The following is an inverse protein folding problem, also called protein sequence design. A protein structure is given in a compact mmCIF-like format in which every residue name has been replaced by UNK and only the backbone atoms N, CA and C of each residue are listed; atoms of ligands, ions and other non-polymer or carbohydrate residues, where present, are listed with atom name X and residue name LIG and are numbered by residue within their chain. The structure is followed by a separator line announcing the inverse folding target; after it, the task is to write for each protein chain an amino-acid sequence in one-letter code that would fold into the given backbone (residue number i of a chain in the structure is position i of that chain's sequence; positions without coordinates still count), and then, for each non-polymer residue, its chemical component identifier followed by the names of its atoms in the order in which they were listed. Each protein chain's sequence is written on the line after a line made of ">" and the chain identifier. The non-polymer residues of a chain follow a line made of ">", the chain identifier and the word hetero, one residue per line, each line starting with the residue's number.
data_IF_651015079165
#
_entry.id   IF_651015079165
#
_cell.length_a   1.000
_cell.length_b   1.000
_cell.length_c   1.000
_cell.angle_alpha   90.00
_cell.angle_beta   90.00
_cell.angle_gamma   90.00
#
_symmetry.space_group_name_H-M   'P 1'
#
loop_
_entity.id
_entity.type
_entity.pdbx_description
1 polymer ?
#
# COMPACT_ATOMS: atom_id res chain seq x y z
N UNK A 1 -37.17 -15.18 -85.87
CA UNK A 1 -35.52 -13.88 -85.43
C UNK A 1 -36.32 -13.38 -83.93
N UNK A 2 -35.99 -14.37 -82.80
CA UNK A 2 -36.56 -14.09 -81.19
C UNK A 2 -35.48 -13.36 -80.64
N UNK A 3 -36.05 -12.33 -79.75
CA UNK A 3 -35.30 -11.74 -79.21
C UNK A 3 -36.49 -11.87 -77.55
N UNK A 4 -35.50 -12.85 -76.83
CA UNK A 4 -36.01 -13.13 -75.89
C UNK A 4 -35.53 -12.33 -74.41
N UNK A 5 -36.16 -11.19 -74.15
CA UNK A 5 -35.98 -10.41 -73.14
C UNK A 5 -36.08 -10.99 -71.56
N UNK A 6 -35.06 -11.16 -71.00
CA UNK A 6 -35.00 -11.98 -69.55
C UNK A 6 -35.25 -10.43 -68.49
N UNK A 7 -36.23 -10.85 -68.14
CA UNK A 7 -36.71 -9.86 -66.57
C UNK A 7 -35.93 -10.40 -64.89
N UNK A 8 -34.90 -9.59 -64.93
CA UNK A 8 -34.23 -9.57 -64.27
C UNK A 8 -35.07 -9.30 -62.74
N UNK A 9 -35.19 -10.35 -62.07
CA UNK A 9 -36.25 -9.71 -60.63
C UNK A 9 -35.15 -9.22 -59.57
N UNK A 10 -34.65 -8.06 -59.44
CA UNK A 10 -34.09 -7.63 -58.05
C UNK A 10 -34.94 -7.38 -56.87
N UNK A 11 -34.67 -8.76 -56.16
CA UNK A 11 -35.36 -9.27 -54.24
C UNK A 11 -34.18 -8.14 -53.48
N UNK A 12 -34.98 -6.89 -53.41
CA UNK A 12 -34.12 -6.25 -52.10
C UNK A 12 -34.41 -6.89 -50.75
N UNK A 13 -33.16 -7.49 -50.42
CA UNK A 13 -33.02 -7.65 -48.87
C UNK A 13 -32.96 -6.68 -47.70
N UNK A 14 -34.06 -6.14 -47.36
CA UNK A 14 -33.83 -5.35 -46.42
C UNK A 14 -33.20 -5.82 -44.93
N UNK A 15 -31.82 -5.93 -44.70
CA UNK A 15 -31.27 -6.25 -43.60
C UNK A 15 -31.65 -5.26 -42.41
N UNK A 16 -32.84 -5.94 -41.82
CA UNK A 16 -32.92 -5.21 -40.44
C UNK A 16 -31.99 -5.10 -39.77
N UNK A 17 -31.04 -4.18 -39.02
CA UNK A 17 -30.45 -4.23 -37.85
C UNK A 17 -31.30 -3.26 -37.02
N UNK A 18 -31.68 -4.53 -35.93
CA UNK A 18 -31.92 -4.54 -34.45
C UNK A 18 -30.93 -3.93 -33.42
N UNK A 19 -31.50 -2.47 -33.32
CA UNK A 19 -30.33 -1.71 -32.36
C UNK A 19 -30.99 -2.64 -31.03
N UNK A 20 -29.95 -3.38 -30.30
CA UNK A 20 -30.51 -3.57 -28.90
C UNK A 20 -29.68 -2.35 -28.43
N UNK A 21 -30.78 -1.69 -27.46
CA UNK A 21 -30.75 -0.75 -26.40
C UNK A 21 -30.07 -1.75 -25.08
N UNK A 22 -28.83 -1.85 -24.75
CA UNK A 22 -28.42 -2.19 -23.39
C UNK A 22 -28.77 -1.40 -22.44
N UNK A 23 -29.29 -1.77 -21.43
CA UNK A 23 -30.05 -1.22 -20.02
C UNK A 23 -28.91 -0.57 -19.70
N UNK A 24 -28.97 0.82 -19.67
CA UNK A 24 -28.34 2.40 -18.77
C UNK A 24 -28.22 1.69 -17.15
N UNK A 25 -26.78 1.28 -17.03
CA UNK A 25 -26.51 0.73 -15.43
C UNK A 25 -26.97 2.08 -14.98
N UNK A 26 -27.81 2.00 -13.70
CA UNK A 26 -27.79 2.93 -12.68
C UNK A 26 -26.33 3.08 -12.09
N UNK A 27 -25.53 4.30 -11.76
CA UNK A 27 -24.73 3.98 -11.17
C UNK A 27 -24.77 3.45 -9.25
N UNK A 28 -24.04 2.53 -9.06
CA UNK A 28 -24.58 1.98 -7.64
C UNK A 28 -24.00 3.00 -6.61
N UNK A 29 -24.92 3.40 -5.41
CA UNK A 29 -24.04 4.20 -4.70
C UNK A 29 -22.98 4.03 -4.57
N UNK A 30 -22.23 4.68 -4.45
CA UNK A 30 -20.67 5.32 -3.82
C UNK A 30 -20.88 4.37 -2.15
N UNK A 31 -20.64 2.98 -1.83
CA UNK A 31 -20.63 2.65 -0.23
C UNK A 31 -19.71 3.34 0.81
N UNK A 32 -20.40 4.15 1.58
CA UNK A 32 -19.34 4.92 2.93
C UNK A 32 -18.23 4.34 2.97
N UNK A 33 -17.23 4.90 2.64
CA UNK A 33 -15.88 4.58 3.05
C UNK A 33 -15.92 4.07 4.31
N UNK A 34 -15.88 2.78 5.01
CA UNK A 34 -15.44 2.89 5.76
C UNK A 34 -14.71 3.72 6.77
N UNK A 35 -15.04 4.18 8.12
CA UNK A 35 -14.51 5.21 8.98
C UNK A 35 -13.27 4.40 9.56
N UNK A 36 -11.69 5.02 9.37
CA UNK A 36 -10.78 3.95 9.27
C UNK A 36 -10.53 3.74 10.91
N UNK A 37 -10.54 2.28 11.87
CA UNK A 37 -10.59 2.22 12.80
C UNK A 37 -9.33 2.16 13.67
N UNK A 38 -9.08 2.21 14.85
CA UNK A 38 -7.78 2.29 15.74
C UNK A 38 -6.75 1.51 15.06
N UNK A 39 -6.73 0.65 14.82
CA UNK A 39 -5.88 -0.48 14.13
C UNK A 39 -5.55 -0.36 12.70
N UNK A 40 -6.77 0.43 12.21
CA UNK A 40 -5.90 0.90 10.62
C UNK A 40 -5.38 2.36 10.33
N UNK A 41 -4.85 2.54 11.99
CA UNK A 41 -3.91 3.45 11.96
C UNK A 41 -3.05 3.53 12.31
N UNK A 42 -2.71 2.56 12.63
CA UNK A 42 -1.34 1.87 13.00
C UNK A 42 -0.38 0.85 12.68
N UNK A 43 1.01 1.29 12.70
CA UNK A 43 1.95 0.64 11.53
C UNK A 43 1.83 -0.84 11.80
N UNK A 44 1.65 -1.60 10.95
CA UNK A 44 1.46 -2.99 10.74
C UNK A 44 2.29 -4.08 10.07
N UNK A 45 2.72 -5.43 10.45
CA UNK A 45 3.43 -6.16 9.67
C UNK A 45 2.29 -7.32 9.19
N UNK A 46 2.68 -7.07 7.95
CA UNK A 46 1.86 -8.66 6.95
C UNK A 46 2.07 -9.74 7.17
N UNK A 47 1.26 -11.12 7.43
CA UNK A 47 1.71 -12.29 7.13
C UNK A 47 2.87 -12.18 6.20
N UNK A 48 3.18 -12.07 4.67
CA UNK A 48 4.20 -11.66 3.98
C UNK A 48 5.34 -11.20 3.85
N UNK A 49 5.64 -10.53 4.98
CA UNK A 49 6.41 -9.85 5.75
C UNK A 49 6.45 -8.87 4.90
N UNK A 50 5.78 -8.17 4.57
CA UNK A 50 5.89 -6.75 3.78
C UNK A 50 4.79 -6.14 5.52
N UNK A 51 5.38 -4.24 5.03
CA UNK A 51 5.30 -3.45 6.66
C UNK A 51 4.15 -2.39 6.09
N UNK A 52 3.05 -2.43 6.27
CA UNK A 52 2.31 -0.69 6.35
C UNK A 52 2.44 -0.28 7.21
N UNK A 53 3.31 1.22 6.72
CA UNK A 53 3.26 2.21 7.74
C UNK A 53 2.15 3.31 7.81
N UNK A 54 2.03 3.47 8.88
CA UNK A 54 0.96 4.77 9.10
C UNK A 54 0.99 6.13 10.15
N UNK A 55 0.63 6.74 9.71
CA UNK A 55 0.92 8.05 10.23
C UNK A 55 -0.36 9.23 10.37
N UNK A 56 -0.83 9.48 11.48
CA UNK A 56 -2.32 10.15 11.09
C UNK A 56 -1.73 11.95 11.65
N UNK A 57 -1.55 12.72 9.97
CA UNK A 57 -1.06 13.81 10.31
C UNK A 57 -2.03 14.69 9.41
N UNK A 58 -2.75 15.18 9.48
CA UNK A 58 -3.92 15.78 8.48
C UNK A 58 -3.41 16.70 8.30
N UNK A 59 -2.46 17.67 8.73
CA UNK A 59 -2.04 19.21 8.91
C UNK A 59 -0.14 19.18 8.14
N UNK A 60 -0.12 17.90 8.29
CA UNK A 60 1.16 17.41 7.19
C UNK A 60 1.21 17.94 5.45
N UNK A 61 2.24 18.60 5.61
CA UNK A 61 2.59 19.02 3.67
C UNK A 61 3.32 17.99 3.09
N UNK A 62 4.14 17.27 4.02
CA UNK A 62 5.03 15.71 3.42
C UNK A 62 5.35 14.91 4.11
N UNK A 63 5.22 13.68 4.34
CA UNK A 63 5.67 13.19 5.36
C UNK A 63 6.32 11.80 4.66
N UNK A 64 7.74 11.44 5.22
CA UNK A 64 8.18 10.14 4.78
C UNK A 64 8.59 9.09 5.93
N UNK A 65 8.11 7.85 5.44
CA UNK A 65 8.90 6.46 6.54
C UNK A 65 10.77 6.64 6.30
N UNK A 66 11.58 6.49 7.43
CA UNK A 66 13.19 6.29 7.21
C UNK A 66 13.32 4.63 7.67
N UNK A 67 13.36 3.78 6.90
CA UNK A 67 13.54 2.59 7.76
C UNK A 67 15.19 2.24 8.00
N UNK A 68 15.71 2.34 9.03
CA UNK A 68 17.01 2.18 9.28
C UNK A 68 17.71 0.42 9.22
N UNK A 69 18.35 -0.07 8.47
CA UNK A 69 18.84 -1.48 8.46
C UNK A 69 19.67 -1.74 9.78
N UNK A 70 18.99 -2.69 10.71
CA UNK A 70 19.09 -3.45 11.80
C UNK A 70 19.32 -2.86 12.81
N UNK A 71 19.23 -2.78 14.07
CA UNK A 71 19.53 -2.52 15.57
C UNK A 71 20.45 -3.75 16.11
N UNK A 72 22.10 -3.13 15.73
CA UNK A 72 22.81 -3.84 16.04
C UNK A 72 24.04 -2.54 16.97
N UNK A 73 25.28 -3.32 17.01
CA UNK A 73 26.38 -2.39 17.90
C UNK A 73 27.43 -2.11 16.82
N UNK A 74 26.87 -2.43 15.71
CA UNK A 74 27.55 -2.30 14.16
C UNK A 74 26.51 -1.76 12.71
N UNK A 75 25.92 -0.84 13.26
CA UNK A 75 25.03 -0.07 12.01
C UNK A 75 25.17 -0.19 10.96
N UNK A 76 25.11 -1.43 10.02
CA UNK A 76 25.20 -0.79 8.36
C UNK A 76 24.98 0.55 7.87
N UNK A 77 25.90 1.05 7.62
CA UNK A 77 25.19 2.46 7.13
C UNK A 77 24.22 1.90 5.88
N UNK A 78 23.04 2.28 5.52
CA UNK A 78 22.17 2.26 4.85
C UNK A 78 20.86 2.48 5.44
N UNK A 79 20.07 3.43 5.29
CA UNK A 79 18.50 3.96 5.48
C UNK A 79 17.90 4.27 4.00
N UNK A 80 16.31 3.43 3.81
CA UNK A 80 15.83 3.43 3.23
C UNK A 80 14.84 4.68 3.25
N UNK A 81 14.72 5.81 2.35
CA UNK A 81 13.74 7.11 2.91
C UNK A 81 12.33 6.87 1.81
N UNK A 82 10.72 6.43 2.47
CA UNK A 82 9.76 6.34 1.09
C UNK A 82 8.80 7.43 1.47
N UNK A 83 8.25 7.76 0.62
CA UNK A 83 7.51 9.08 0.37
C UNK A 83 6.14 8.35 0.84
N UNK A 84 5.26 8.81 1.90
CA UNK A 84 4.18 8.26 2.00
C UNK A 84 3.22 9.25 1.11
N UNK A 85 2.01 8.28 1.41
CA UNK A 85 0.47 8.72 0.53
C UNK A 85 -0.30 9.24 1.55
N UNK A 86 -0.85 10.31 1.12
CA UNK A 86 -1.84 11.33 2.20
C UNK A 86 -3.48 10.93 1.61
N UNK A 87 -4.12 10.21 2.23
CA UNK A 87 -6.00 10.09 2.41
C UNK A 87 -6.16 11.37 2.66
N UNK A 88 -7.84 10.98 2.37
CA UNK A 88 -8.79 12.14 2.73
C UNK A 88 -8.75 12.67 3.96
N UNK A 89 -8.52 11.65 4.89
CA UNK A 89 -9.01 11.86 6.06
C UNK A 89 -7.19 12.37 6.70
N UNK A 90 -6.49 12.49 6.16
CA UNK A 90 -5.11 12.84 6.48
C UNK A 90 -4.24 11.71 7.35
N UNK A 91 -4.66 10.68 7.12
CA UNK A 91 -3.92 9.68 7.08
C UNK A 91 -3.09 9.38 5.94
N UNK A 92 -1.85 9.54 6.23
CA UNK A 92 -0.38 9.35 5.73
C UNK A 92 -0.30 7.15 5.61
N UNK A 93 -0.21 6.86 4.43
CA UNK A 93 0.63 5.22 4.34
C UNK A 93 1.73 5.20 3.07
N UNK A 94 2.67 4.39 3.74
CA UNK A 94 3.67 3.73 2.62
C UNK A 94 3.50 1.89 3.04
N UNK A 95 3.74 1.57 2.33
CA UNK A 95 4.21 -0.41 2.21
C UNK A 95 5.49 -0.15 1.74
N UNK A 96 6.02 -1.41 2.34
CA UNK A 96 7.37 -1.55 2.16
C UNK A 96 7.43 -3.30 2.05
N UNK A 97 8.41 -3.78 1.42
CA UNK A 97 8.97 -5.57 1.74
C UNK A 97 8.21 -6.14 0.32
N UNK A 98 8.63 -7.32 0.31
CA UNK A 98 8.75 -8.52 1.73
C UNK A 98 10.47 -7.88 2.37
N UNK A 99 9.93 -7.41 3.58
CA UNK A 99 11.37 -7.49 4.20
C UNK A 99 12.42 -9.04 5.07
N UNK A 100 13.37 -8.70 5.29
CA UNK A 100 14.00 -9.79 6.26
C UNK A 100 13.74 -10.18 7.79
N UNK A 101 14.13 -11.17 8.07
CA UNK A 101 13.39 -11.63 9.34
C UNK A 101 14.42 -10.59 10.24
N UNK A 102 13.95 -9.23 10.86
CA UNK A 102 15.00 -8.94 11.76
C UNK A 102 14.66 -8.14 12.66
N UNK A 103 15.35 -7.32 13.38
CA UNK A 103 14.79 -6.25 14.13
C UNK A 103 15.21 -5.11 13.51
N UNK A 104 14.29 -4.01 13.03
CA UNK A 104 14.88 -2.67 12.33
C UNK A 104 14.18 -1.43 13.23
N UNK A 105 15.13 -0.65 12.48
CA UNK A 105 14.93 0.72 13.36
C UNK A 105 14.14 1.76 12.10
N UNK A 106 12.88 2.18 12.66
CA UNK A 106 12.24 3.34 11.98
C UNK A 106 12.30 4.64 12.88
N UNK A 107 11.80 5.31 11.76
CA UNK A 107 11.36 6.92 12.30
C UNK A 107 10.52 7.39 11.14
N UNK A 108 9.24 8.77 11.11
CA UNK A 108 8.90 9.13 10.67
C UNK A 108 9.54 10.56 10.23
N UNK A 109 9.54 11.27 8.97
CA UNK A 109 10.29 12.81 8.88
C UNK A 109 8.79 13.41 8.21
N UNK A 110 8.48 14.41 9.49
CA UNK A 110 6.79 15.09 9.26
C UNK A 110 7.76 16.39 8.95
N UNK A 111 7.86 16.86 7.90
CA UNK A 111 8.08 18.21 7.74
C UNK A 111 9.64 18.82 7.49
N UNK A 112 10.35 17.59 7.64
CA UNK A 112 11.57 17.48 7.91
C UNK A 112 11.77 17.68 9.50
N UNK A 113 11.07 17.21 10.53
CA UNK A 113 11.23 16.95 11.39
C UNK A 113 11.29 15.24 11.56
N UNK A 114 12.39 14.36 12.59
CA UNK A 114 12.24 13.69 12.74
C UNK A 114 11.39 13.26 14.39
N UNK A 115 10.26 11.94 14.06
CA UNK A 115 9.56 11.35 15.03
C UNK A 115 9.48 10.14 15.08
N UNK A 116 9.24 9.62 15.99
CA UNK A 116 8.64 8.22 16.79
C UNK A 116 7.44 7.90 16.15
N UNK A 117 6.78 6.27 15.85
CA UNK A 117 5.85 5.98 14.91
C UNK A 117 5.21 6.72 17.24
N UNK A 118 3.93 7.19 16.95
CA UNK A 118 2.87 7.66 18.00
C UNK A 118 2.39 6.08 18.38
N UNK A 119 2.12 5.18 17.42
CA UNK A 119 1.13 4.06 17.96
C UNK A 119 2.22 2.68 17.80
N UNK A 120 3.14 2.85 18.43
CA UNK A 120 4.11 2.00 18.45
C UNK A 120 4.81 2.19 19.86
N UNK A 121 4.55 1.64 20.85
CA UNK A 121 5.12 1.54 22.16
C UNK A 121 6.84 0.65 22.10
N UNK A 122 7.49 0.58 20.93
CA UNK A 122 8.90 0.25 21.12
C UNK A 122 9.61 1.09 20.65
N UNK A 123 10.08 1.85 21.59
CA UNK A 123 11.02 3.10 21.00
C UNK A 123 12.41 2.36 21.22
N UNK A 124 13.52 2.51 20.43
CA UNK A 124 14.65 2.78 20.21
C UNK A 124 15.75 3.07 21.49
N UNK A 125 15.77 2.48 22.45
CA UNK A 125 16.74 2.91 23.56
C UNK A 125 17.96 3.29 23.08
N UNK A 126 18.01 4.81 23.38
CA UNK A 126 19.41 5.52 22.62
C UNK A 126 19.24 7.12 23.39
N UNK A 127 20.23 7.55 23.22
CA UNK A 127 20.40 8.99 23.86
C UNK A 127 19.50 10.13 22.71
N UNK A 128 18.73 10.28 21.80
CA UNK A 128 17.81 10.92 21.69
C UNK A 128 17.01 10.01 20.92
N UNK A 129 15.27 9.60 21.50
CA UNK A 129 14.75 8.84 21.26
C UNK A 129 13.55 9.77 20.42
N UNK A 130 14.04 9.37 19.13
CA UNK A 130 13.45 9.79 17.87
C UNK A 130 13.13 8.29 16.68
N UNK A 131 13.05 7.31 17.32
CA UNK A 131 13.02 6.28 16.61
C UNK A 131 12.61 5.04 17.16
N UNK A 132 11.34 4.42 16.12
CA UNK A 132 10.67 3.02 17.17
C UNK A 132 11.40 1.72 16.12
N UNK A 133 11.07 1.10 16.97
CA UNK A 133 11.34 -0.50 16.57
C UNK A 133 10.40 -1.62 16.58
N UNK A 134 10.57 -1.97 14.85
CA UNK A 134 9.55 -3.10 14.33
C UNK A 134 10.09 -4.41 14.11
N UNK A 135 9.72 -5.57 14.96
CA UNK A 135 10.22 -7.33 14.73
C UNK A 135 9.34 -7.50 13.59
N UNK A 136 10.23 -7.89 12.35
CA UNK A 136 9.67 -8.59 11.47
C UNK A 136 10.13 -10.36 11.94
N UNK A 137 9.02 -11.00 11.75
CA UNK A 137 9.12 -12.83 11.86
C UNK A 137 10.00 -12.94 11.46
N UNK A 138 10.32 -14.68 11.87
CA UNK A 138 10.84 -15.48 11.11
C UNK A 138 12.30 -15.67 11.60
N UNK A 139 13.24 -15.03 12.26
CA UNK A 139 14.10 -15.39 12.53
C UNK A 139 14.59 -16.20 13.34
N UNK A 140 15.75 -16.96 13.09
CA UNK A 140 15.73 -18.33 13.81
C UNK A 140 16.04 -18.48 15.02
N UNK A 141 15.69 -19.23 15.86
CA UNK A 141 16.22 -19.12 17.53
C UNK A 141 17.35 -18.97 17.72
N UNK A 142 17.65 -18.01 18.48
CA UNK A 142 19.54 -17.98 18.55
C UNK A 142 19.95 -19.49 18.72
N UNK A 143 21.28 -19.72 18.24
CA UNK A 143 21.81 -20.85 18.43
C UNK A 143 22.02 -21.33 20.32
N UNK A 144 21.58 -21.97 20.70
CA UNK A 144 22.02 -22.70 21.81
C UNK A 144 22.95 -22.78 22.38
N UNK A 145 24.18 -21.55 22.77
CA UNK A 145 25.55 -21.99 23.14
C UNK A 145 25.65 -23.44 23.76
N UNK A 146 26.13 -24.93 23.06
CA UNK A 146 26.26 -26.16 23.40
C UNK A 146 27.51 -25.96 24.41
N UNK A 147 26.93 -25.77 25.94
CA UNK A 147 27.92 -25.74 27.09
C UNK A 147 29.11 -26.85 26.84
N UNK A 148 29.57 -26.89 26.54
CA UNK A 148 30.97 -28.09 26.85
C UNK A 148 31.56 -28.93 28.60
#
# INVERSE_FOLDING_TARGET
>A
MNKITRLILLTHAVLGFAITLAPAQTPTPAQPTPTPTLRDKLTQVLPDRRVTFRLLAPKANAVDVVLGIKSGPYEPQGSTTVAMTKDANGLWSATLGPLEPNLYAYQFNLDGRKITDPGNDLPKPQRQVDTSLLLIPGMPPPRSLKTR
#
